data_IF_209965036125
#
_entry.id   IF_209965036125
#
_cell.length_a   1.000
_cell.length_b   1.000
_cell.length_c   1.000
_cell.angle_alpha   90.00
_cell.angle_beta   90.00
_cell.angle_gamma   90.00
#
_symmetry.space_group_name_H-M   'P 1'
#
loop_
_entity.id
_entity.type
_entity.pdbx_description
1 polymer ?
#
# COMPACT_ATOMS: atom_id res chain seq x y z
N UNK A 1 5.38 -14.52 15.09
CA UNK A 1 5.05 -13.80 14.06
C UNK A 1 4.76 -14.72 12.92
N UNK A 2 3.79 -14.20 12.58
CA UNK A 2 2.63 -14.88 11.70
C UNK A 2 3.16 -13.99 10.55
N UNK A 3 2.85 -14.92 9.10
CA UNK A 3 2.70 -13.78 8.11
C UNK A 3 1.66 -14.53 6.89
N UNK A 4 1.08 -13.59 6.09
CA UNK A 4 0.29 -14.18 4.98
C UNK A 4 0.85 -13.16 3.61
N UNK A 5 0.85 -13.72 2.89
CA UNK A 5 1.36 -13.88 1.60
C UNK A 5 0.08 -13.86 0.78
N UNK A 6 -0.68 -12.25 0.07
CA UNK A 6 -1.95 -12.39 -0.69
C UNK A 6 -1.42 -11.53 -1.95
N UNK A 7 -2.03 -12.34 -3.44
CA UNK A 7 -2.14 -11.43 -4.14
C UNK A 7 -3.60 -10.58 -4.49
N UNK A 8 -3.08 -9.29 -5.30
CA UNK A 8 -3.95 -8.06 -5.15
C UNK A 8 -4.09 -7.68 -6.80
N UNK A 9 -5.18 -7.81 -6.75
CA UNK A 9 -5.36 -7.12 -8.58
C UNK A 9 -6.37 -5.65 -8.05
N UNK A 10 -5.91 -4.88 -8.91
CA UNK A 10 -6.61 -3.43 -8.76
C UNK A 10 -7.88 -3.55 -9.22
N UNK A 11 -8.69 -2.76 -8.73
CA UNK A 11 -10.40 -2.32 -9.45
C UNK A 11 -10.52 -2.01 -10.69
N UNK A 12 -9.52 -2.00 -11.37
CA UNK A 12 -8.98 -1.75 -12.43
C UNK A 12 -8.38 -2.40 -13.45
N UNK A 13 -7.75 -3.37 -12.97
CA UNK A 13 -7.20 -4.78 -13.48
C UNK A 13 -5.64 -4.42 -14.21
N UNK A 14 -5.48 -3.11 -13.99
CA UNK A 14 -4.28 -2.49 -14.29
C UNK A 14 -3.10 -3.32 -14.36
N UNK A 15 -2.82 -3.55 -12.84
CA UNK A 15 -1.76 -4.44 -11.85
C UNK A 15 -1.88 -5.12 -11.19
N UNK A 16 -1.44 -6.27 -11.08
CA UNK A 16 -1.45 -7.36 -10.28
C UNK A 16 -0.41 -7.03 -8.81
N UNK A 17 -0.15 -7.06 -7.81
CA UNK A 17 0.82 -7.24 -6.78
C UNK A 17 0.46 -8.10 -5.59
N UNK A 18 1.88 -8.40 -5.08
CA UNK A 18 1.51 -9.72 -3.71
C UNK A 18 2.31 -8.70 -2.31
N UNK A 19 1.21 -8.52 -1.38
CA UNK A 19 1.82 -8.08 -0.31
C UNK A 19 2.25 -8.99 0.54
N UNK A 20 2.74 -9.28 1.55
CA UNK A 20 3.35 -9.62 2.84
C UNK A 20 2.64 -8.89 3.76
N UNK A 21 1.37 -9.56 4.97
CA UNK A 21 0.76 -9.35 5.64
C UNK A 21 1.53 -9.85 7.20
N UNK A 22 2.83 -8.94 7.67
CA UNK A 22 3.85 -9.30 8.99
C UNK A 22 2.47 -8.59 10.38
N UNK A 23 1.97 -9.91 11.22
CA UNK A 23 1.70 -9.37 12.61
C UNK A 23 2.93 -9.52 13.54
N UNK A 24 2.84 -7.88 14.09
CA UNK A 24 3.96 -7.44 15.27
C UNK A 24 3.43 -7.49 16.15
N UNK A 25 2.35 -8.04 16.28
CA UNK A 25 1.89 -8.43 17.77
C UNK A 25 1.05 -6.97 18.19
N UNK A 26 0.61 -7.04 19.21
CA UNK A 26 -0.16 -5.92 19.88
C UNK A 26 0.60 -4.48 19.71
N UNK A 27 1.50 -4.09 20.18
CA UNK A 27 2.42 -2.96 20.40
C UNK A 27 2.59 -2.92 19.29
N UNK A 28 3.09 -3.20 18.19
CA UNK A 28 3.28 -2.63 16.59
C UNK A 28 2.21 -2.45 15.35
N UNK A 29 1.42 -3.40 15.65
CA UNK A 29 -0.02 -3.98 14.88
C UNK A 29 1.04 -4.54 13.62
N UNK A 30 -0.06 -4.75 12.17
CA UNK A 30 0.37 -5.23 11.01
C UNK A 30 1.32 -4.38 10.25
N UNK A 31 2.26 -5.29 9.64
CA UNK A 31 2.71 -4.08 8.47
C UNK A 31 2.65 -5.05 7.23
N UNK A 32 3.06 -4.22 5.63
CA UNK A 32 2.19 -4.69 4.97
C UNK A 32 3.32 -4.68 3.89
N UNK A 33 4.09 -5.38 3.71
CA UNK A 33 5.41 -5.00 2.73
C UNK A 33 4.91 -5.75 1.13
N UNK A 34 5.53 -4.74 0.42
CA UNK A 34 5.00 -4.75 -1.27
C UNK A 34 6.54 -5.68 -1.69
N UNK A 35 6.08 -6.86 -2.23
CA UNK A 35 6.91 -7.68 -2.76
C UNK A 35 7.13 -7.21 -4.23
N UNK A 36 6.52 -6.70 -4.73
CA UNK A 36 6.27 -6.09 -6.15
C UNK A 36 7.53 -4.42 -6.03
N UNK A 37 8.31 -5.23 -7.27
CA UNK A 37 8.86 -3.52 -7.52
C UNK A 37 7.97 -2.79 -8.36
N UNK A 38 7.82 -1.78 -7.83
CA UNK A 38 6.50 -1.30 -8.51
C UNK A 38 7.23 -0.59 -9.95
N UNK A 39 6.53 -0.02 -10.99
CA UNK A 39 7.30 0.85 -12.37
C UNK A 39 6.35 1.80 -12.01
N UNK A 40 6.84 3.17 -11.79
CA UNK A 40 6.08 4.36 -11.40
C UNK A 40 6.23 4.68 -13.25
N UNK A 41 6.74 4.46 -13.97
CA UNK A 41 7.46 4.88 -15.09
C UNK A 41 7.59 5.98 -14.97
N UNK A 42 7.40 7.91 -15.31
CA UNK A 42 8.32 9.06 -15.35
C UNK A 42 7.87 9.75 -13.93
N UNK A 43 7.03 8.87 -12.91
CA UNK A 43 6.30 9.56 -11.81
C UNK A 43 7.45 9.58 -10.82
N UNK A 44 7.26 10.41 -10.01
CA UNK A 44 8.47 10.71 -8.66
C UNK A 44 8.01 9.15 -7.74
N UNK A 45 9.22 8.43 -7.56
CA UNK A 45 9.20 6.78 -7.62
C UNK A 45 9.48 7.17 -5.47
N UNK A 46 9.93 8.37 -4.58
CA UNK A 46 10.00 8.84 -3.96
C UNK A 46 9.31 7.98 -2.79
N UNK A 47 9.82 7.72 -1.60
CA UNK A 47 9.09 7.00 -0.35
C UNK A 47 8.12 7.66 0.32
N UNK A 48 8.07 8.82 0.00
CA UNK A 48 7.02 10.05 0.67
C UNK A 48 6.44 10.34 -0.59
N UNK A 49 6.65 10.66 -1.67
CA UNK A 49 5.38 10.83 -2.89
C UNK A 49 4.46 9.37 -2.99
N UNK A 50 5.00 8.41 -2.67
CA UNK A 50 4.42 6.74 -3.18
C UNK A 50 3.86 6.50 -1.84
N UNK A 51 3.97 6.83 -0.60
CA UNK A 51 3.87 6.54 0.53
C UNK A 51 4.36 4.87 1.40
N UNK A 52 5.37 4.91 0.72
CA UNK A 52 5.95 3.79 1.06
C UNK A 52 6.89 4.19 2.45
N UNK A 53 7.59 3.37 2.98
CA UNK A 53 8.50 2.97 3.63
C UNK A 53 9.52 2.14 3.93
N UNK A 54 10.88 2.19 4.28
CA UNK A 54 11.73 0.97 4.31
C UNK A 54 12.46 1.27 5.24
N UNK A 55 12.70 0.16 6.35
CA UNK A 55 13.81 -0.08 7.12
C UNK A 55 15.21 -0.41 6.36
N UNK A 56 16.16 0.33 7.24
CA UNK A 56 17.43 -0.28 7.33
C UNK A 56 17.65 -1.71 7.41
N UNK A 57 17.95 -2.68 6.48
CA UNK A 57 18.45 -3.77 6.74
C UNK A 57 17.06 -4.71 6.30
N UNK A 58 16.05 -4.14 5.60
CA UNK A 58 15.05 -4.82 5.21
C UNK A 58 15.22 -4.99 3.77
N UNK A 59 14.72 -6.16 3.12
CA UNK A 59 14.70 -6.08 1.82
C UNK A 59 13.20 -5.75 0.97
N UNK A 60 12.14 -5.54 1.98
CA UNK A 60 10.81 -5.02 0.60
C UNK A 60 10.75 -3.90 1.48
N UNK A 61 10.15 -3.00 0.74
CA UNK A 61 9.56 -1.69 1.21
C UNK A 61 8.16 -2.26 1.68
N UNK A 62 7.49 -1.13 2.55
CA UNK A 62 6.07 -1.81 3.45
C UNK A 62 5.56 -0.58 3.39
N UNK A 63 4.36 0.04 3.18
CA UNK A 63 2.95 0.80 2.85
C UNK A 63 3.05 1.75 4.12
N UNK A 64 3.14 3.17 4.08
CA UNK A 64 3.44 4.07 5.02
C UNK A 64 1.87 4.49 5.67
N UNK A 65 1.75 4.50 6.55
CA UNK A 65 0.24 4.08 7.43
C UNK A 65 0.45 5.13 8.69
N UNK A 66 -0.53 6.33 8.27
CA UNK A 66 -0.94 6.96 9.99
C UNK A 66 -1.31 6.21 10.99
N UNK A 67 -0.51 5.99 12.24
CA UNK A 67 -0.81 4.71 13.13
C UNK A 67 -0.71 3.45 12.97
N UNK A 68 -1.42 2.71 13.95
CA UNK A 68 -1.42 1.30 14.44
C UNK A 68 -2.71 0.68 13.29
N UNK A 69 -2.08 0.15 12.62
CA UNK A 69 -2.95 -1.29 11.77
C UNK A 69 -3.43 -2.22 12.70
N UNK A 70 -4.44 -2.68 13.58
CA UNK A 70 -4.84 -3.82 14.60
C UNK A 70 -5.17 -4.48 14.18
N UNK A 71 -5.94 -4.69 12.90
CA UNK A 71 -6.29 -6.23 12.74
C UNK A 71 -5.72 -6.47 11.38
N UNK A 72 -6.07 -7.90 10.68
CA UNK A 72 -5.38 -8.04 9.69
C UNK A 72 -6.79 -7.26 8.69
N UNK A 73 -8.08 -7.26 8.78
CA UNK A 73 -8.72 -6.57 8.14
C UNK A 73 -8.57 -5.50 7.66
N UNK A 74 -7.95 -4.72 8.84
CA UNK A 74 -7.95 -3.20 8.31
C UNK A 74 -6.29 -3.16 7.15
N UNK A 75 -5.65 -4.35 7.79
CA UNK A 75 -4.30 -4.50 6.46
C UNK A 75 -4.69 -4.65 5.31
N UNK A 76 -5.78 -5.46 5.36
CA UNK A 76 -6.20 -5.57 3.86
C UNK A 76 -6.62 -4.59 3.19
N UNK A 77 -7.64 -3.87 3.67
CA UNK A 77 -8.26 -2.44 3.39
C UNK A 77 -7.32 -1.83 3.15
N UNK A 78 -6.21 -1.31 3.95
CA UNK A 78 -4.85 -0.79 3.87
C UNK A 78 -4.15 -1.09 2.28
N UNK A 79 -3.64 -2.11 2.49
CA UNK A 79 -3.75 -2.70 0.41
C UNK A 79 -4.01 -2.56 -0.20
N UNK A 80 -5.21 -2.64 -0.05
CA UNK A 80 -6.28 -2.45 -1.37
C UNK A 80 -6.50 -1.14 -2.00
N UNK A 81 -6.79 0.02 -0.87
CA UNK A 81 -6.55 1.32 -0.79
C UNK A 81 -5.01 1.77 -1.98
N UNK A 82 -4.12 1.80 -1.41
CA UNK A 82 -2.81 2.15 -1.70
C UNK A 82 -2.70 1.39 -2.88
N UNK A 83 -2.93 0.12 -3.30
CA UNK A 83 -2.78 -0.54 -4.93
C UNK A 83 -3.61 0.14 -5.68
N UNK A 84 -4.84 0.62 -5.50
CA UNK A 84 -5.53 1.44 -6.44
C UNK A 84 -5.05 2.61 -6.48
N UNK A 85 -4.90 3.18 -5.19
CA UNK A 85 -3.79 4.87 -5.06
C UNK A 85 -2.99 4.57 -6.95
N UNK A 86 -2.09 4.12 -6.18
CA UNK A 86 -0.90 3.13 -7.22
C UNK A 86 -1.14 3.34 -8.55
N UNK A 87 -2.12 2.22 -9.18
CA UNK A 87 -2.82 2.09 -10.09
C UNK A 87 -3.32 3.96 -11.14
N UNK A 88 -3.82 4.25 -10.39
CA UNK A 88 -4.58 5.92 -10.87
C UNK A 88 -2.68 6.96 -10.21
N UNK A 89 -2.02 6.48 -10.08
CA UNK A 89 -0.82 7.35 -9.64
C UNK A 89 -0.17 7.82 -10.96
N UNK A 90 0.19 5.97 -11.46
CA UNK A 90 0.70 5.58 -12.73
C UNK A 90 -0.06 6.67 -13.98
N UNK A 91 -1.23 5.84 -14.09
CA UNK A 91 -2.27 6.18 -15.01
C UNK A 91 -2.19 7.86 -15.04
N UNK A 92 -3.17 8.64 -14.19
CA UNK A 92 -3.36 10.15 -14.62
C UNK A 92 -2.11 10.84 -14.03
N UNK A 93 -0.86 10.78 -13.29
CA UNK A 93 -0.14 11.89 -12.31
C UNK A 93 -0.80 12.25 -11.91
N UNK A 94 -1.91 12.68 -11.65
CA UNK A 94 -2.75 13.39 -10.31
C UNK A 94 -1.51 13.01 -8.82
N UNK A 95 -1.67 14.05 -7.77
CA UNK A 95 -0.52 13.26 -6.71
C UNK A 95 -1.23 12.30 -5.94
N UNK A 96 -0.57 11.39 -5.31
CA UNK A 96 -1.60 10.58 -4.63
C UNK A 96 -1.72 10.57 -3.36
N UNK A 97 -1.83 11.63 -2.55
CA UNK A 97 -2.27 12.05 -1.69
C UNK A 97 -3.48 12.36 -2.15
N UNK A 98 -3.77 13.30 -3.14
CA UNK A 98 -5.74 14.05 -3.86
C UNK A 98 -6.16 12.47 -4.40
N UNK A 99 -5.53 11.55 -4.42
CA UNK A 99 -5.94 10.34 -5.07
C UNK A 99 -6.83 9.34 -4.40
N UNK A 100 -5.94 9.40 -3.10
CA UNK A 100 -6.06 9.02 -1.73
C UNK A 100 -7.54 9.08 -1.21
N UNK A 101 -7.63 10.72 -1.08
CA UNK A 101 -8.70 11.59 -0.50
C UNK A 101 -9.44 11.05 -1.21
N UNK A 102 -10.26 10.88 -2.78
CA UNK A 102 -11.14 10.78 -3.50
C UNK A 102 -11.46 9.57 -3.28
N UNK A 103 -10.62 8.55 -3.01
CA UNK A 103 -11.01 7.05 -2.63
C UNK A 103 -11.61 6.42 -1.63
N UNK A 104 -11.03 7.45 -0.55
CA UNK A 104 -11.77 8.02 0.70
C UNK A 104 -13.24 8.14 0.88
N UNK A 105 -13.33 9.50 0.23
CA UNK A 105 -14.71 9.74 -0.19
C UNK A 105 -15.62 8.26 -0.48
N UNK A 106 -15.15 8.34 -1.94
CA UNK A 106 -16.33 7.69 -2.60
C UNK A 106 -16.64 5.97 -1.80
N UNK A 107 -15.84 5.90 -0.67
CA UNK A 107 -15.92 4.68 0.29
C UNK A 107 -17.04 5.01 1.11
N UNK A 108 -17.35 6.13 1.07
CA UNK A 108 -18.47 6.77 2.41
C UNK A 108 -19.92 7.09 1.68
N UNK A 109 -20.27 7.05 0.93
CA UNK A 109 -21.47 7.19 0.01
C UNK A 109 -22.11 5.45 -0.53
#
# INVERSE_FOLDING_TARGET
MTYQRIGYTTGDRSLQMDFVFMDGGPAIGWRIYIINRMDYKARNTSFHATHRLHTSGETYDYICWAGRIATFEQAKAVASLWSDATALYIRSGVDFDEIVKRLLKSNEE
#
